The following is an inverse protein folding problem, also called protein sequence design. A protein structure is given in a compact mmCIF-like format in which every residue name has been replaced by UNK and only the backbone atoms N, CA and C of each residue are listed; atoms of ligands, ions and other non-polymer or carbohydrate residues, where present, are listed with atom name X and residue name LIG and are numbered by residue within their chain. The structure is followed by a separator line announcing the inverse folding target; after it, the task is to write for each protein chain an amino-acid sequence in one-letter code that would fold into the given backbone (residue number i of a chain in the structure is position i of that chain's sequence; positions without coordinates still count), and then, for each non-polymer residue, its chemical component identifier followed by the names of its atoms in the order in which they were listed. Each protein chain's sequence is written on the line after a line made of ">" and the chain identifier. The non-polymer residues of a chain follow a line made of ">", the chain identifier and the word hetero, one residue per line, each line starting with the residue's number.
data_IF_963381291731
#
_entry.id   IF_963381291731
#
_cell.length_a   1.000
_cell.length_b   1.000
_cell.length_c   1.000
_cell.angle_alpha   90.00
_cell.angle_beta   90.00
_cell.angle_gamma   90.00
#
_symmetry.space_group_name_H-M   'P 1'
#
loop_
_entity.id
_entity.type
_entity.pdbx_description
1 polymer ?
#
# COMPACT_ATOMS: atom_id res chain seq x y z
N UNK A 1 -7.12 -1.15 5.98
CA UNK A 1 -6.97 -0.93 7.13
C UNK A 1 -7.25 1.04 7.15
N UNK A 2 -6.03 1.38 6.82
CA UNK A 2 -6.23 2.92 6.71
C UNK A 2 -7.45 3.38 6.64
N UNK A 3 -8.18 2.94 5.34
CA UNK A 3 -9.72 3.83 5.08
C UNK A 3 -10.57 3.26 6.04
N UNK A 4 -10.89 1.96 6.88
CA UNK A 4 -11.51 1.65 7.58
C UNK A 4 -11.68 2.63 8.72
N UNK A 5 -10.39 3.15 9.41
CA UNK A 5 -9.84 3.59 10.49
C UNK A 5 -10.15 5.32 10.11
N UNK A 6 -9.56 6.02 9.09
CA UNK A 6 -10.00 7.17 8.83
C UNK A 6 -11.53 7.29 8.50
N UNK A 7 -12.24 6.35 8.12
CA UNK A 7 -14.15 6.74 7.56
C UNK A 7 -14.54 6.33 8.87
N UNK A 8 -14.12 5.33 10.30
CA UNK A 8 -14.78 5.22 11.75
C UNK A 8 -14.74 7.23 11.92
N UNK A 9 -12.91 7.38 12.21
CA UNK A 9 -12.86 8.97 12.95
C UNK A 9 -13.46 10.12 12.14
N UNK A 10 -14.12 10.07 10.89
CA UNK A 10 -14.66 11.34 10.01
C UNK A 10 -13.43 11.86 9.47
N UNK A 11 -12.14 11.18 9.24
CA UNK A 11 -11.08 11.78 8.55
C UNK A 11 -10.73 11.47 7.11
N UNK A 12 -10.29 12.97 6.37
CA UNK A 12 -10.30 12.41 4.81
C UNK A 12 -9.05 11.76 4.39
N UNK A 13 -8.39 10.65 4.17
CA UNK A 13 -7.88 10.23 3.86
C UNK A 13 -7.63 9.94 1.70
N UNK A 14 -6.46 10.41 1.53
CA UNK A 14 -5.35 11.41 0.80
C UNK A 14 -4.59 10.11 0.30
N UNK A 15 -4.59 9.38 -0.99
CA UNK A 15 -3.58 7.77 -1.35
C UNK A 15 -3.15 8.55 -2.58
N UNK A 16 -1.47 8.83 -2.53
CA UNK A 16 -0.79 8.84 -3.28
C UNK A 16 0.34 7.79 -4.06
N UNK A 17 1.03 8.00 -4.91
CA UNK A 17 1.67 7.18 -5.70
C UNK A 17 2.99 6.89 -4.20
N UNK A 18 3.47 5.89 -4.59
CA UNK A 18 4.77 5.43 -3.80
C UNK A 18 5.89 6.30 -3.91
N UNK A 19 6.76 7.03 -2.56
CA UNK A 19 7.51 8.44 -2.62
C UNK A 19 6.81 9.29 -1.85
N UNK A 20 7.58 9.39 -0.73
CA UNK A 20 7.37 10.49 0.55
C UNK A 20 6.75 12.00 -0.25
N UNK A 21 7.62 12.14 -1.80
CA UNK A 21 7.44 13.49 -1.88
C UNK A 21 6.39 13.65 -2.17
N UNK A 22 5.15 13.02 -2.98
CA UNK A 22 4.00 13.32 -3.41
C UNK A 22 3.18 13.30 -1.96
N UNK A 23 3.25 13.10 -0.86
CA UNK A 23 2.59 13.17 0.46
C UNK A 23 3.36 14.81 0.97
N UNK A 24 4.35 14.72 0.60
CA UNK A 24 4.80 16.00 0.66
C UNK A 24 4.11 17.45 -0.05
N UNK A 25 3.78 16.69 -1.40
CA UNK A 25 3.05 17.81 -2.57
C UNK A 25 1.70 17.76 -2.04
N UNK A 26 1.03 16.84 -1.14
CA UNK A 26 -0.35 17.12 -0.55
C UNK A 26 -0.41 18.51 0.65
N UNK A 27 0.81 18.01 1.52
CA UNK A 27 1.31 19.15 2.60
C UNK A 27 1.22 20.40 1.77
N UNK A 28 2.13 20.23 0.67
CA UNK A 28 2.60 21.20 0.26
C UNK A 28 0.84 22.59 -0.77
N UNK A 29 0.08 21.66 -0.87
CA UNK A 29 -1.56 21.88 -1.61
C UNK A 29 -2.54 22.46 -0.62
N UNK A 30 -2.18 22.27 0.59
CA UNK A 30 -3.04 22.27 2.35
C UNK A 30 -2.83 23.91 2.34
N UNK A 31 -1.03 23.58 2.31
CA UNK A 31 -0.62 25.21 3.20
C UNK A 31 -0.66 26.27 2.03
N UNK A 32 -0.99 25.99 0.64
CA UNK A 32 -1.51 27.01 -0.65
C UNK A 32 -2.86 27.74 -0.25
N UNK A 33 -3.94 26.56 0.14
CA UNK A 33 -4.95 26.59 0.27
C UNK A 33 -5.49 27.26 2.03
N UNK A 34 -3.85 27.96 2.31
CA UNK A 34 -4.62 27.91 4.12
C UNK A 34 -4.39 27.14 4.86
N UNK A 35 -4.58 25.49 4.67
CA UNK A 35 -5.20 24.79 5.28
C UNK A 35 -4.26 24.09 6.49
N UNK A 36 -2.93 23.99 6.07
CA UNK A 36 -2.01 23.26 6.59
C UNK A 36 -2.02 22.22 7.66
N UNK A 37 -3.12 22.57 8.73
CA UNK A 37 -3.35 22.03 10.34
C UNK A 37 -4.44 20.80 9.79
N UNK A 38 -4.86 20.81 8.57
CA UNK A 38 -5.84 19.65 8.43
C UNK A 38 -4.75 18.83 7.79
N UNK A 39 -3.35 18.36 8.05
CA UNK A 39 -2.57 17.30 7.27
C UNK A 39 -1.90 17.06 8.39
N UNK A 40 -2.61 15.66 9.05
CA UNK A 40 -2.10 15.24 10.33
C UNK A 40 -1.26 13.99 10.43
N UNK A 41 -1.57 12.84 9.34
CA UNK A 41 -0.83 12.09 9.30
C UNK A 41 -0.14 11.63 7.67
N UNK A 42 0.85 11.45 7.83
CA UNK A 42 1.61 10.53 6.18
C UNK A 42 2.51 9.16 6.93
N UNK A 43 2.00 8.52 5.79
CA UNK A 43 2.90 7.38 6.08
C UNK A 43 3.11 6.32 4.61
N UNK A 44 4.19 5.30 4.42
CA UNK A 44 4.31 4.91 3.37
C UNK A 44 4.31 2.74 4.19
N UNK A 45 4.01 2.19 3.27
CA UNK A 45 4.40 0.64 3.82
C UNK A 45 5.99 0.31 4.32
N UNK A 46 6.95 0.80 3.91
CA UNK A 46 7.81 0.99 4.21
C UNK A 46 9.17 1.50 5.03
N UNK A 47 7.91 2.54 6.18
CA UNK A 47 8.26 3.00 7.48
C UNK A 47 8.87 4.17 7.44
N UNK A 48 8.22 4.41 6.88
CA UNK A 48 8.12 6.12 6.45
C UNK A 48 7.09 7.00 7.18
N UNK A 49 7.09 7.58 8.04
CA UNK A 49 6.41 8.31 8.60
C UNK A 49 6.17 9.88 8.41
N UNK A 50 5.26 10.81 8.77
CA UNK A 50 4.95 12.03 9.23
C UNK A 50 3.84 12.99 9.62
N UNK A 51 3.95 13.31 11.29
CA UNK A 51 2.99 13.79 11.77
C UNK A 51 3.32 15.43 11.84
N UNK A 52 2.10 15.89 11.47
CA UNK A 52 2.28 17.79 11.18
C UNK A 52 2.99 18.07 9.96
N UNK A 53 2.81 19.11 9.36
CA UNK A 53 3.26 19.98 8.46
C UNK A 53 4.67 20.39 8.39
N UNK A 54 5.27 20.15 9.54
CA UNK A 54 6.68 21.04 9.82
C UNK A 54 8.04 20.42 8.82
N UNK A 55 7.65 19.49 8.50
CA UNK A 55 8.91 19.56 7.00
C UNK A 55 8.03 18.41 6.03
N UNK A 56 8.95 17.88 4.39
CA UNK A 56 8.51 17.43 3.81
C UNK A 56 8.92 16.37 3.40
N UNK A 57 9.53 15.59 3.90
CA UNK A 57 10.01 14.35 3.98
C UNK A 57 9.62 13.05 5.27
N UNK A 58 10.15 11.91 5.46
CA UNK A 58 9.54 11.41 6.78
C UNK A 58 10.79 11.68 7.40
N UNK A 59 10.08 11.49 9.10
CA UNK A 59 10.49 12.04 9.99
C UNK A 59 10.81 11.16 10.97
N UNK A 60 11.69 10.56 11.46
CA UNK A 60 12.36 9.30 12.34
C UNK A 60 11.77 9.59 14.12
N UNK A 61 12.43 11.07 14.17
CA UNK A 61 12.34 11.29 15.35
C UNK A 61 10.98 11.65 15.88
N UNK A 62 10.00 12.40 14.89
CA UNK A 62 8.79 12.39 15.01
C UNK A 62 8.18 11.24 15.03
N UNK A 63 8.37 10.56 14.59
CA UNK A 63 7.87 8.91 14.15
C UNK A 63 8.20 8.33 15.74
N UNK A 64 9.17 8.21 16.28
CA UNK A 64 10.15 7.58 17.16
C UNK A 64 9.02 8.08 18.76
N UNK A 65 8.58 9.58 18.81
CA UNK A 65 8.22 10.34 19.81
C UNK A 65 6.42 9.58 19.88
N UNK A 66 5.98 9.84 18.96
CA UNK A 66 4.84 9.35 18.40
C UNK A 66 4.44 7.59 19.01
N UNK A 67 5.55 6.71 19.00
CA UNK A 67 5.58 5.23 18.89
C UNK A 67 5.90 5.22 20.59
N UNK A 68 6.43 6.29 21.10
CA UNK A 68 6.48 6.11 22.56
C UNK A 68 5.60 6.71 22.88
N UNK A 69 5.08 7.85 23.20
CA UNK A 69 3.77 8.47 23.37
C UNK A 69 2.19 7.05 23.39
N UNK A 70 2.24 6.69 22.34
CA UNK A 70 1.23 5.46 21.64
C UNK A 70 1.34 4.52 23.22
N UNK A 71 2.89 3.92 22.89
CA UNK A 71 2.85 2.49 24.04
C UNK A 71 2.51 3.47 25.61
N UNK A 72 2.83 4.54 25.51
CA UNK A 72 2.34 5.10 27.27
C UNK A 72 1.36 5.39 27.40
N UNK A 73 0.48 5.35 26.58
CA UNK A 73 -1.21 5.75 26.43
C UNK A 73 -1.63 4.38 26.46
N UNK A 74 -1.39 3.52 25.71
CA UNK A 74 -2.05 1.63 25.66
C UNK A 74 -1.76 1.51 27.06
N UNK A 75 -0.10 1.84 27.61
CA UNK A 75 0.04 0.71 29.25
C UNK A 75 -0.69 1.09 30.05
N UNK A 76 -0.95 2.66 30.16
CA UNK A 76 -2.11 3.23 31.00
C UNK A 76 -3.21 2.78 31.19
N UNK A 77 -3.29 1.80 29.92
CA UNK A 77 -5.19 1.44 30.24
C UNK A 77 -4.67 0.15 30.63
N UNK A 78 -3.59 -0.53 30.54
CA UNK A 78 -3.23 -1.92 31.11
C UNK A 78 -3.35 -3.01 29.47
N UNK A 79 -2.54 -2.22 28.63
CA UNK A 79 -2.81 -2.42 27.29
C UNK A 79 -1.07 -2.67 26.49
N UNK A 80 -0.87 -4.05 26.39
CA UNK A 80 0.47 -4.04 25.11
C UNK A 80 -0.02 -3.68 23.83
N UNK A 81 1.01 -3.09 23.06
CA UNK A 81 0.67 -1.97 21.78
C UNK A 81 0.47 -3.75 20.89
N UNK A 82 0.77 -4.65 21.20
CA UNK A 82 0.20 -6.36 20.35
C UNK A 82 -1.12 -6.46 20.38
N UNK A 83 -1.71 -6.37 22.33
CA UNK A 83 -2.71 -6.54 21.94
C UNK A 83 -3.87 -5.18 21.45
N UNK A 84 -3.28 -3.95 21.46
CA UNK A 84 -3.60 -2.60 21.13
C UNK A 84 -3.99 -2.95 19.11
N UNK A 85 -3.07 -3.74 18.33
CA UNK A 85 -3.01 -4.36 17.33
C UNK A 85 -4.27 -5.24 16.92
N UNK A 86 -4.39 -6.04 17.74
CA UNK A 86 -5.40 -7.16 17.96
C UNK A 86 -6.74 -6.66 18.27
N UNK A 87 -6.89 -5.47 19.01
CA UNK A 87 -8.11 -4.63 19.04
C UNK A 87 -8.74 -3.89 17.91
N UNK A 88 -7.34 -3.53 17.24
CA UNK A 88 -7.57 -3.00 15.87
C UNK A 88 -8.27 -3.76 14.84
N UNK A 89 -7.93 -5.11 14.54
CA UNK A 89 -8.07 -6.28 14.03
C UNK A 89 -9.89 -6.56 13.89
N UNK A 90 -10.32 -6.54 15.28
CA UNK A 90 -11.02 -6.88 15.74
C UNK A 90 -12.69 -5.75 15.18
N UNK A 91 -11.38 -4.56 15.66
CA UNK A 91 -12.94 -4.09 15.35
C UNK A 91 -12.77 -3.45 13.94
N UNK A 92 -11.80 -3.11 12.86
CA UNK A 92 -11.86 -3.20 11.56
C UNK A 92 -11.54 -4.54 10.69
N UNK A 93 -11.65 -5.85 11.00
CA UNK A 93 -11.05 -6.69 10.23
C UNK A 93 -9.68 -7.25 9.91
N UNK A 94 -9.31 -7.63 9.67
CA UNK A 94 -7.72 -8.83 9.22
C UNK A 94 -7.31 -8.22 8.07
N UNK A 95 -6.29 -7.60 8.13
CA UNK A 95 -5.20 -7.21 6.60
C UNK A 95 -4.18 -7.48 6.75
N UNK A 96 -3.89 -8.59 5.88
CA UNK A 96 -2.33 -8.88 5.62
C UNK A 96 -1.95 -8.32 4.41
N UNK A 97 -0.89 -7.55 4.65
CA UNK A 97 -0.02 -6.87 3.61
C UNK A 97 1.11 -7.92 3.27
N UNK A 98 2.04 -8.23 1.88
CA UNK A 98 2.58 -8.41 1.78
C UNK A 98 3.36 -7.84 0.47
N UNK A 99 5.13 -8.31 0.62
CA UNK A 99 5.89 -7.92 -0.80
C UNK A 99 6.26 -8.82 -1.41
N UNK A 100 6.47 -8.95 -2.64
CA UNK A 100 7.14 -9.50 -3.49
C UNK A 100 8.11 -9.32 -4.41
N UNK A 101 9.53 -9.79 -4.57
CA UNK A 101 10.28 -8.95 -5.12
C UNK A 101 10.14 -9.64 -6.27
N UNK A 102 10.44 -9.82 -7.60
CA UNK A 102 10.74 -10.97 -8.46
C UNK A 102 12.05 -10.29 -9.71
N UNK A 103 13.26 -10.71 -9.53
CA UNK A 103 14.33 -10.41 -9.90
C UNK A 103 14.02 -11.04 -11.42
N UNK A 104 14.71 -10.49 -12.50
CA UNK A 104 15.44 -11.17 -13.83
C UNK A 104 16.09 -10.92 -14.23
N UNK A 105 16.85 -11.93 -13.62
CA UNK A 105 18.61 -11.75 -14.18
C UNK A 105 18.65 -11.76 -15.66
N UNK A 106 20.39 -10.89 -16.49
CA UNK A 106 20.39 -10.89 -17.80
C UNK A 106 20.29 -10.14 -18.21
N UNK A 107 21.41 -9.79 -19.32
CA UNK A 107 20.84 -8.46 -20.24
C UNK A 107 20.20 -8.55 -20.50
N UNK A 108 18.75 -9.02 -20.93
CA UNK A 108 17.48 -9.03 -21.29
C UNK A 108 16.57 -8.39 -20.29
N UNK A 109 17.46 -8.96 -18.80
CA UNK A 109 16.01 -8.80 -17.79
C UNK A 109 15.00 -7.36 -17.68
N UNK A 110 15.37 -6.33 -18.09
CA UNK A 110 14.65 -4.81 -18.51
C UNK A 110 13.69 -5.15 -19.60
N UNK A 111 13.70 -5.84 -20.67
CA UNK A 111 13.25 -5.96 -21.72
C UNK A 111 11.95 -7.01 -21.24
N UNK A 112 12.42 -7.97 -20.49
CA UNK A 112 11.12 -9.07 -20.38
C UNK A 112 10.34 -8.41 -19.10
N UNK A 113 11.06 -7.96 -18.67
CA UNK A 113 10.42 -6.70 -17.62
C UNK A 113 8.70 -6.40 -18.01
N UNK A 114 9.67 -5.53 -19.21
CA UNK A 114 8.24 -4.64 -19.96
C UNK A 114 7.12 -5.53 -20.64
N UNK A 115 7.94 -6.52 -21.42
CA UNK A 115 6.93 -7.71 -21.99
C UNK A 115 6.27 -7.93 -20.86
N UNK A 116 6.13 -7.96 -19.75
CA UNK A 116 5.86 -8.82 -18.64
C UNK A 116 4.69 -8.06 -17.87
N UNK A 117 4.78 -6.80 -17.96
CA UNK A 117 3.84 -5.74 -17.49
C UNK A 117 2.96 -5.04 -18.89
N UNK A 118 3.34 -5.25 -20.08
CA UNK A 118 2.33 -5.20 -21.26
C UNK A 118 1.74 -5.97 -21.84
N UNK A 119 2.28 -7.61 -21.51
CA UNK A 119 1.25 -8.61 -21.68
C UNK A 119 0.06 -8.69 -20.24
N UNK A 120 0.65 -8.19 -18.95
CA UNK A 120 -0.57 -7.75 -17.73
C UNK A 120 -1.54 -6.99 -18.23
N UNK A 121 -0.81 -5.57 -18.80
CA UNK A 121 -2.09 -4.87 -19.51
C UNK A 121 -2.70 -5.01 -20.71
N UNK A 122 -2.20 -6.08 -21.16
CA UNK A 122 -3.30 -6.24 -22.79
C UNK A 122 -4.34 -7.55 -22.08
N UNK A 123 -3.75 -8.23 -21.01
CA UNK A 123 -4.78 -9.32 -20.74
C UNK A 123 -5.05 -9.42 -18.82
N UNK A 124 -5.44 -8.92 -18.43
CA UNK A 124 -4.77 -8.94 -16.89
C UNK A 124 -5.82 -10.22 -16.76
N UNK A 125 -5.60 -10.96 -15.15
CA UNK A 125 -6.50 -12.27 -15.13
C UNK A 125 -7.86 -11.75 -14.39
N UNK A 126 -8.64 -12.62 -15.19
CA UNK A 126 -10.07 -12.71 -14.96
C UNK A 126 -10.18 -13.31 -13.27
N UNK A 127 -9.18 -13.63 -12.67
CA UNK A 127 -9.63 -14.20 -11.19
C UNK A 127 -8.12 -13.87 -10.34
N UNK A 128 -8.41 -13.18 -9.17
CA UNK A 128 -7.11 -13.84 -8.14
C UNK A 128 -7.66 -14.37 -7.07
N UNK A 129 -6.85 -15.18 -6.66
CA UNK A 129 -7.23 -15.86 -5.31
C UNK A 129 -8.77 -16.57 -5.35
N UNK A 130 -8.60 -17.25 -6.17
CA UNK A 130 -10.51 -17.86 -6.45
C UNK A 130 -11.27 -16.98 -6.77
N UNK A 131 -11.38 -15.29 -6.63
CA UNK A 131 -12.15 -14.06 -6.76
C UNK A 131 -11.97 -13.62 -7.81
N UNK A 132 -13.34 -13.28 -8.64
CA UNK A 132 -13.18 -12.62 -10.05
C UNK A 132 -12.74 -11.04 -9.46
N UNK A 133 -11.74 -10.85 -10.51
CA UNK A 133 -11.04 -9.66 -10.62
C UNK A 133 -12.26 -8.47 -11.10
N UNK A 134 -12.63 -7.55 -10.02
CA UNK A 134 -14.08 -6.32 -10.38
C UNK A 134 -13.09 -4.83 -10.84
N UNK A 135 -11.82 -4.87 -10.26
CA UNK A 135 -11.04 -3.49 -11.03
C UNK A 135 -9.94 -3.99 -11.47
N UNK A 136 -9.75 -3.15 -12.58
CA UNK A 136 -8.43 -2.95 -12.80
C UNK A 136 -7.75 -1.66 -12.94
N UNK A 137 -6.97 -1.20 -12.85
CA UNK A 137 -6.57 0.73 -12.91
C UNK A 137 -4.79 0.72 -13.22
N UNK A 138 -4.86 1.27 -14.32
CA UNK A 138 -3.95 1.58 -15.13
C UNK A 138 -3.10 3.23 -14.81
N UNK A 139 -2.29 3.36 -14.31
CA UNK A 139 -1.68 4.53 -13.98
C UNK A 139 -0.60 5.00 -15.11
N UNK A 140 -0.76 4.31 -15.91
CA UNK A 140 0.78 4.78 -17.19
C UNK A 140 0.19 5.88 -17.86
N UNK A 141 -0.72 6.42 -17.77
CA UNK A 141 -1.28 7.73 -18.15
C UNK A 141 -1.97 8.95 -17.32
N UNK A 142 -1.75 7.99 -15.96
CA UNK A 142 -1.96 9.13 -14.91
C UNK A 142 -3.74 8.65 -14.62
N UNK A 143 -4.44 8.64 -13.74
CA UNK A 143 -5.49 8.14 -13.07
C UNK A 143 -5.84 8.82 -11.49
N UNK A 144 -7.44 9.34 -11.22
CA UNK A 144 -7.64 9.87 -10.16
C UNK A 144 -7.05 11.26 -9.95
N UNK A 145 -6.11 12.00 -10.65
CA UNK A 145 -5.86 13.28 -9.76
C UNK A 145 -4.53 12.76 -10.13
N UNK A 146 -3.69 11.49 -10.16
CA UNK A 146 -2.43 11.26 -9.66
C UNK A 146 -1.61 11.58 -11.18
N UNK A 147 -0.55 11.31 -11.02
CA UNK A 147 0.74 11.70 -12.10
C UNK A 147 0.69 10.31 -12.97
N UNK A 148 0.92 10.07 -13.92
CA UNK A 148 1.18 9.07 -14.97
C UNK A 148 2.90 8.36 -14.24
N UNK A 149 2.75 6.86 -13.66
CA UNK A 149 3.20 6.04 -13.17
C UNK A 149 3.34 4.41 -13.43
N UNK A 150 4.08 3.99 -13.78
CA UNK A 150 4.12 2.48 -14.90
C UNK A 150 4.08 1.52 -13.23
N UNK A 151 2.36 1.60 -13.08
CA UNK A 151 2.06 0.84 -11.81
C UNK A 151 0.40 0.47 -12.43
N UNK A 152 0.33 -0.94 -12.04
CA UNK A 152 -0.48 -1.31 -12.41
C UNK A 152 -1.24 -2.02 -11.10
N UNK A 153 -2.89 -1.96 -10.90
CA UNK A 153 -3.78 -2.25 -9.78
C UNK A 153 -4.82 -3.12 -10.44
N UNK A 154 -5.08 -4.53 -9.57
CA UNK A 154 -5.61 -5.90 -9.83
C UNK A 154 -6.38 -5.42 -8.15
N UNK A 155 -7.83 -5.79 -8.40
CA UNK A 155 -8.71 -5.93 -7.69
C UNK A 155 -9.96 -6.75 -7.56
N UNK A 156 -9.91 -7.72 -6.26
CA UNK A 156 -11.14 -8.18 -6.51
C UNK A 156 -11.90 -7.78 -5.22
N UNK A 157 -13.06 -9.01 -4.51
CA UNK A 157 -13.68 -8.24 -3.30
C UNK A 157 -12.78 -8.23 -2.31
N UNK A 158 -11.93 -8.68 -1.75
CA UNK A 158 -11.20 -9.17 -0.92
C UNK A 158 -9.40 -9.10 -0.91
N UNK A 159 -9.32 -9.21 -2.23
CA UNK A 159 -8.10 -8.95 -2.68
C UNK A 159 -7.29 -7.65 -3.34
N UNK A 160 -6.05 -7.05 -2.71
CA UNK A 160 -5.68 -5.89 -4.27
C UNK A 160 -4.41 -6.75 -4.46
N UNK A 161 -3.43 -6.46 -5.93
CA UNK A 161 -2.23 -6.47 -6.06
C UNK A 161 -1.82 -5.30 -6.69
N UNK A 162 -1.12 -4.63 -6.50
CA UNK A 162 -0.14 -3.58 -7.11
C UNK A 162 1.19 -4.22 -8.01
N UNK A 163 1.45 -3.84 -8.99
CA UNK A 163 2.72 -4.37 -10.04
C UNK A 163 3.23 -3.39 -9.98
N UNK A 164 5.00 -2.85 -9.96
CA UNK A 164 5.47 -1.47 -10.08
C UNK A 164 6.65 -2.52 -10.84
N UNK A 165 7.26 -1.85 -11.87
CA UNK A 165 9.11 -2.47 -12.03
C UNK A 165 9.94 -1.07 -11.25
N UNK A 166 10.66 -1.98 -11.01
CA UNK A 166 11.69 -1.23 -10.46
C UNK A 166 12.36 0.13 -11.86
N UNK A 167 12.78 1.03 -11.48
CA UNK A 167 13.55 2.03 -13.00
C UNK A 167 14.86 2.15 -12.65
N UNK A 168 15.06 1.25 -12.18
CA UNK A 168 16.78 1.42 -11.84
C UNK A 168 17.64 -0.22 -12.11
N UNK A 169 16.37 -1.24 -11.76
CA UNK A 169 17.32 -2.98 -12.17
C UNK A 169 15.77 -3.55 -12.44
N UNK A 170 16.38 -4.95 -12.98
CA UNK A 170 15.34 -5.53 -13.85
C UNK A 170 14.66 -6.59 -12.57
N UNK A 171 14.13 -5.81 -12.14
CA UNK A 171 12.95 -6.31 -10.85
C UNK A 171 11.51 -5.40 -10.81
N UNK A 172 10.43 -6.54 -11.09
CA UNK A 172 9.46 -6.34 -10.05
C UNK A 172 8.62 -6.31 -9.21
N UNK A 173 8.30 -5.62 -8.34
CA UNK A 173 7.46 -5.51 -6.91
C UNK A 173 6.32 -5.60 -6.87
N UNK A 174 5.62 -6.48 -6.33
CA UNK A 174 4.11 -6.95 -5.85
C UNK A 174 3.57 -6.74 -5.16
N UNK A 175 2.99 -5.82 -4.22
CA UNK A 175 1.95 -5.13 -2.99
C UNK A 175 0.98 -6.20 -2.99
N UNK A 176 0.61 -7.54 -2.27
CA UNK A 176 -0.49 -7.73 -2.17
C UNK A 176 -0.92 -7.56 -1.07
N UNK A 177 -2.34 -7.29 -0.78
CA UNK A 177 -3.34 -6.50 0.49
C UNK A 177 -4.21 -7.56 0.04
N UNK A 178 -4.92 -8.04 1.31
CA UNK A 178 -6.05 -9.04 1.27
C UNK A 178 -6.63 -8.60 3.33
N UNK A 179 -8.04 -9.03 3.14
CA UNK A 179 -8.66 -8.66 4.11
C UNK A 179 -9.65 -9.99 4.21
N UNK A 180 -10.00 -9.94 5.56
CA UNK A 180 -10.58 -11.11 5.95
C UNK A 180 -11.36 -11.13 7.02
N UNK A 181 -12.23 -11.99 7.72
CA UNK A 181 -12.67 -12.18 8.99
C UNK A 181 -11.72 -12.47 10.01
N UNK A 182 -10.61 -13.54 9.57
CA UNK A 182 -9.46 -13.65 10.73
C UNK A 182 -8.12 -13.55 9.55
N UNK A 183 -7.20 -13.72 10.45
CA UNK A 183 -6.19 -13.70 10.13
C UNK A 183 -5.10 -14.61 9.23
N UNK A 184 -6.01 -15.69 9.80
CA UNK A 184 -5.59 -17.21 8.51
C UNK A 184 -6.32 -16.93 7.24
N UNK A 185 -7.61 -16.50 6.62
CA UNK A 185 -8.12 -16.42 6.22
C UNK A 185 -7.60 -15.34 5.12
N UNK A 186 -7.48 -13.90 5.60
CA UNK A 186 -6.63 -12.85 5.36
C UNK A 186 -4.46 -13.32 4.40
N UNK A 187 -4.25 -14.52 4.92
CA UNK A 187 -3.13 -15.28 5.07
C UNK A 187 -3.30 -15.94 3.40
N UNK A 188 -4.01 -16.84 3.53
CA UNK A 188 -4.63 -17.69 2.96
C UNK A 188 -4.86 -17.03 1.44
N UNK A 189 -5.79 -15.75 1.66
CA UNK A 189 -6.00 -15.19 0.50
C UNK A 189 -4.74 -14.27 -0.45
N UNK A 190 -3.75 -13.69 0.31
CA UNK A 190 -2.79 -13.69 0.04
C UNK A 190 -1.52 -14.19 -0.71
N UNK A 191 -1.31 -15.74 -0.04
CA UNK A 191 -0.93 -16.82 -0.43
C UNK A 191 -1.34 -17.23 -2.15
N UNK A 192 -2.70 -17.37 -2.21
CA UNK A 192 -3.35 -17.50 -3.43
C UNK A 192 -3.36 -16.70 -4.48
N UNK A 193 -3.30 -15.50 -4.16
CA UNK A 193 -2.94 -14.44 -4.97
C UNK A 193 -1.64 -14.26 -5.30
N UNK A 194 -0.67 -14.76 -4.13
CA UNK A 194 0.49 -14.63 -4.76
C UNK A 194 1.28 -15.92 -5.88
N UNK A 195 0.53 -17.05 -5.63
CA UNK A 195 0.42 -18.39 -6.35
C UNK A 195 0.23 -17.70 -7.83
N UNK A 196 -1.44 -17.36 -8.01
CA UNK A 196 -1.67 -17.04 -9.27
C UNK A 196 -0.85 -15.67 -10.24
N UNK A 197 -0.52 -15.22 -9.13
CA UNK A 197 0.74 -14.13 -9.79
C UNK A 197 1.78 -14.63 -10.65
N UNK A 198 2.33 -15.50 -9.53
CA UNK A 198 3.43 -16.12 -9.61
C UNK A 198 3.25 -17.07 -10.89
N UNK A 199 2.22 -17.50 -11.34
CA UNK A 199 2.22 -18.46 -12.48
C UNK A 199 1.89 -17.77 -13.39
N UNK A 200 1.29 -16.26 -13.50
CA UNK A 200 1.67 -15.90 -14.98
C UNK A 200 2.89 -14.67 -15.16
N UNK A 201 3.92 -14.74 -13.98
CA UNK A 201 5.14 -14.41 -14.32
C UNK A 201 6.39 -15.31 -14.99
N UNK A 202 5.71 -16.77 -15.01
CA UNK A 202 6.94 -17.38 -15.81
C UNK A 202 7.84 -18.42 -14.13
N UNK A 203 7.04 -18.09 -12.97
CA UNK A 203 7.82 -19.07 -12.19
C UNK A 203 6.76 -19.76 -11.10
#
# INVERSE_FOLDING_TARGET
>A
MADAVAAHYGVELRRTLTGFKFIGEQIGELERAGEAERYLFGFEESYGYLSGPHVRDKDAVNAALLCCEMAAWYRAQGMTLAQAMDALYEKFGYYRNELQSVVLPGEDGMERMSAILTALRAAPPHTLAGERVTRVRDYLSGLDGLPASDVLELRTAHVKVIVRPSGTEPKLKLYYSAHARTMAEAAALCAAARQDMSARLGK
#
